data_IF_872751417229
#
_entry.id   IF_872751417229
#
_cell.length_a   1.000
_cell.length_b   1.000
_cell.length_c   1.000
_cell.angle_alpha   90.00
_cell.angle_beta   90.00
_cell.angle_gamma   90.00
#
_symmetry.space_group_name_H-M   'P 1'
#
loop_
_entity.id
_entity.type
_entity.pdbx_description
1 polymer ?
#
# COMPACT_ATOMS: atom_id res chain seq x y z
N UNK A 1 -6.59 4.08 12.02
CA UNK A 1 -6.50 3.23 10.66
C UNK A 1 -6.66 4.33 9.30
N UNK A 2 -6.34 3.95 8.25
CA UNK A 2 -6.01 5.32 7.16
C UNK A 2 -7.19 4.53 6.34
N UNK A 3 -7.95 5.76 5.55
CA UNK A 3 -8.87 4.99 4.10
C UNK A 3 -8.07 4.93 3.04
N UNK A 4 -9.13 4.20 2.19
CA UNK A 4 -8.71 4.35 0.90
C UNK A 4 -8.05 6.02 0.17
N UNK A 5 -9.04 6.46 0.56
CA UNK A 5 -9.27 7.95 0.41
C UNK A 5 -7.76 8.43 0.34
N UNK A 6 -7.41 8.31 1.74
CA UNK A 6 -6.05 8.92 2.31
C UNK A 6 -4.65 8.01 1.29
N UNK A 7 -4.87 6.81 1.22
CA UNK A 7 -4.01 5.93 0.22
C UNK A 7 -3.88 6.37 -1.04
N UNK A 8 -4.76 7.28 -2.09
CA UNK A 8 -4.74 7.81 -2.86
C UNK A 8 -4.29 8.80 -2.87
N UNK A 9 -4.80 9.86 -1.92
CA UNK A 9 -3.99 10.83 -1.80
C UNK A 9 -2.17 11.03 -1.40
N UNK A 10 -2.18 10.26 -0.55
CA UNK A 10 -0.46 9.77 -0.14
C UNK A 10 0.17 9.40 -1.23
N UNK A 11 -0.12 8.49 -1.68
CA UNK A 11 0.26 7.45 -3.47
C UNK A 11 0.84 9.08 -4.50
N UNK A 12 -0.20 9.99 -4.79
CA UNK A 12 -0.07 11.05 -5.48
C UNK A 12 0.93 12.23 -5.13
N UNK A 13 1.16 12.12 -3.58
CA UNK A 13 2.04 12.90 -2.99
C UNK A 13 3.46 12.35 -2.78
N UNK A 14 3.62 11.37 -2.80
CA UNK A 14 4.73 10.43 -3.31
C UNK A 14 5.49 10.34 -4.58
N UNK A 15 4.35 10.58 -5.59
CA UNK A 15 5.11 11.20 -6.83
C UNK A 15 5.23 12.40 -7.42
N UNK A 16 5.06 12.97 -6.70
CA UNK A 16 4.81 14.69 -6.38
C UNK A 16 3.81 14.82 -7.95
N UNK A 17 2.96 14.27 -7.75
CA UNK A 17 2.19 14.99 -8.92
C UNK A 17 1.11 15.38 -7.97
N UNK A 18 1.00 15.64 -6.90
CA UNK A 18 0.18 16.55 -5.42
C UNK A 18 1.05 17.03 -4.36
N UNK A 19 0.37 18.60 -4.66
CA UNK A 19 1.39 18.80 -3.18
C UNK A 19 0.48 19.00 -1.82
N UNK A 20 1.68 18.81 -0.91
CA UNK A 20 0.34 19.21 0.28
C UNK A 20 -0.83 19.93 0.56
N UNK A 21 -1.54 19.71 0.75
CA UNK A 21 -2.65 20.57 1.32
C UNK A 21 -3.61 20.49 0.10
N UNK A 22 -3.37 20.16 -0.81
CA UNK A 22 -3.82 20.14 -2.85
C UNK A 22 -4.67 18.65 -2.49
N UNK A 23 -5.86 18.90 -3.44
CA UNK A 23 -6.53 17.67 -3.24
C UNK A 23 -6.74 17.64 -4.78
N UNK A 24 -6.65 15.92 -4.69
CA UNK A 24 -6.39 15.67 -6.19
C UNK A 24 -7.29 15.57 -7.13
N UNK A 25 -7.07 15.98 -8.48
CA UNK A 25 -7.98 15.39 -9.53
C UNK A 25 -8.67 14.05 -9.73
N UNK A 26 -9.94 14.48 -10.01
CA UNK A 26 -10.53 13.17 -10.53
C UNK A 26 -10.28 12.01 -11.06
N UNK A 27 -9.26 12.70 -12.44
CA UNK A 27 -8.79 11.74 -13.14
C UNK A 27 -7.54 11.12 -12.19
N UNK A 28 -6.73 11.99 -11.56
CA UNK A 28 -5.41 11.19 -10.90
C UNK A 28 -5.69 10.92 -10.04
N UNK A 29 -7.06 11.00 -9.50
CA UNK A 29 -7.29 9.95 -7.99
C UNK A 29 -8.05 8.75 -9.02
N UNK A 30 -8.48 8.56 -9.77
CA UNK A 30 -9.16 7.02 -10.55
C UNK A 30 -7.88 6.25 -10.72
N UNK A 31 -6.94 6.76 -11.40
CA UNK A 31 -5.76 6.01 -11.93
C UNK A 31 -5.26 4.86 -10.63
N UNK A 32 -5.00 6.62 -9.51
CA UNK A 32 -4.48 5.37 -8.38
C UNK A 32 -5.47 4.28 -7.92
N UNK A 33 -6.84 5.02 -7.75
CA UNK A 33 -7.57 3.79 -7.23
C UNK A 33 -8.09 2.96 -7.47
N UNK A 34 -8.24 2.88 -8.67
CA UNK A 34 -7.99 1.72 -10.45
C UNK A 34 -6.82 0.45 -9.87
N UNK A 35 -5.95 1.20 -9.46
CA UNK A 35 -4.81 0.07 -9.18
C UNK A 35 -4.88 -0.60 -7.65
N UNK A 36 -6.07 0.15 -6.41
CA UNK A 36 -5.58 -0.70 -5.46
C UNK A 36 -6.19 -1.59 -5.00
N UNK A 37 -7.20 -2.26 -5.46
CA UNK A 37 -7.51 -3.52 -5.18
C UNK A 37 -6.31 -4.61 -6.22
N UNK A 38 -6.07 -4.33 -7.07
CA UNK A 38 -5.43 -5.45 -8.25
C UNK A 38 -3.78 -5.25 -6.94
N UNK A 39 -3.37 -4.20 -6.90
CA UNK A 39 -2.16 -4.14 -6.35
C UNK A 39 -2.07 -5.06 -4.78
N UNK A 40 -3.85 -4.82 -4.01
CA UNK A 40 -3.52 -5.68 -2.78
C UNK A 40 -3.87 -6.75 -2.76
N UNK A 41 -4.22 -7.81 -4.17
CA UNK A 41 -4.57 -8.77 -4.44
C UNK A 41 -2.95 -9.33 -4.93
N UNK A 42 -2.39 -9.04 -5.13
CA UNK A 42 -1.25 -9.68 -6.15
C UNK A 42 -0.34 -9.55 -5.06
N UNK A 43 -0.24 -8.31 -3.38
CA UNK A 43 0.51 -8.70 -2.32
C UNK A 43 0.08 -9.88 -1.14
N UNK A 44 -1.45 -10.21 -1.67
CA UNK A 44 -1.83 -11.46 -0.76
C UNK A 44 -1.49 -12.44 -1.18
N UNK A 45 -1.56 -12.56 -2.82
CA UNK A 45 -0.97 -13.47 -3.76
C UNK A 45 -0.07 -14.15 -3.07
N UNK A 46 1.29 -13.24 -3.42
CA UNK A 46 2.55 -13.29 -2.61
C UNK A 46 2.79 -13.90 -1.43
N UNK A 47 1.75 -13.02 -0.59
CA UNK A 47 2.18 -13.74 0.90
C UNK A 47 2.94 -12.53 1.59
N UNK A 48 2.67 -11.55 0.72
CA UNK A 48 3.78 -10.36 1.83
C UNK A 48 2.69 -10.05 2.52
N UNK A 49 1.82 -9.54 2.50
CA UNK A 49 0.63 -8.68 3.28
C UNK A 49 -1.03 -8.80 2.84
N UNK A 50 -1.63 -9.40 3.76
CA UNK A 50 -3.49 -9.66 3.45
C UNK A 50 -3.72 -8.46 4.43
N UNK A 51 -4.81 -8.10 3.40
CA UNK A 51 -5.32 -6.33 3.73
C UNK A 51 -6.59 -7.13 3.34
N UNK A 52 -7.67 -6.84 4.67
CA UNK A 52 -8.83 -7.10 4.80
C UNK A 52 -9.79 -6.22 3.86
N UNK A 53 -10.01 -4.81 4.79
CA UNK A 53 -10.79 -3.29 3.67
C UNK A 53 -9.55 -2.67 3.45
N UNK A 54 -9.75 -2.38 2.43
CA UNK A 54 -9.13 -1.12 1.76
C UNK A 54 -9.37 0.34 2.66
N UNK A 55 -10.32 0.47 3.07
CA UNK A 55 -10.76 1.59 3.61
C UNK A 55 -10.25 1.59 5.14
N UNK A 56 -9.65 0.43 5.69
CA UNK A 56 -9.83 0.47 7.37
C UNK A 56 -7.57 -0.13 6.74
N UNK A 57 -6.82 0.66 6.65
CA UNK A 57 -5.65 0.24 6.38
C UNK A 57 -4.81 0.54 7.57
N UNK A 58 -3.84 -0.15 8.34
CA UNK A 58 -3.06 -0.56 9.58
C UNK A 58 -2.28 0.68 9.10
N UNK A 59 -2.12 1.76 10.53
CA UNK A 59 -0.48 2.95 10.19
C UNK A 59 0.44 2.28 9.98
N UNK A 60 0.69 1.13 10.21
CA UNK A 60 1.93 0.84 10.19
C UNK A 60 2.27 0.22 9.01
N UNK A 61 0.68 -0.36 8.22
CA UNK A 61 1.13 -0.49 6.66
C UNK A 61 1.44 0.57 5.94
N UNK A 62 0.51 1.40 6.39
CA UNK A 62 -0.02 2.95 5.15
C UNK A 62 0.89 3.24 4.49
N UNK A 63 2.20 3.59 5.06
CA UNK A 63 3.02 3.80 4.92
C UNK A 63 3.80 3.40 3.44
N UNK A 64 3.72 2.07 3.21
CA UNK A 64 4.65 0.87 2.68
C UNK A 64 4.23 0.89 1.67
N UNK A 65 2.20 0.18 1.84
CA UNK A 65 1.58 0.38 1.11
C UNK A 65 1.70 1.65 -0.14
N UNK A 66 1.98 2.80 0.08
CA UNK A 66 1.58 4.20 -0.29
C UNK A 66 3.20 3.93 -1.23
N UNK A 67 3.89 3.38 -0.41
CA UNK A 67 5.35 3.07 -1.72
C UNK A 67 5.16 1.97 -3.20
N UNK A 68 4.38 1.24 -2.38
CA UNK A 68 4.60 0.18 -3.49
C UNK A 68 3.73 0.65 -4.40
N UNK A 69 2.09 1.13 -4.16
CA UNK A 69 1.58 1.53 -4.97
C UNK A 69 1.62 3.17 -5.68
N UNK A 70 2.42 3.71 -5.67
CA UNK A 70 3.15 4.79 -6.21
C UNK A 70 4.26 4.41 -7.21
N UNK A 71 4.86 3.24 -6.47
CA UNK A 71 5.54 2.53 -7.92
C UNK A 71 4.69 1.94 -8.84
N UNK A 72 3.89 1.19 -8.77
CA UNK A 72 2.98 0.66 -9.48
C UNK A 72 2.31 1.44 -10.75
N UNK A 73 1.96 3.02 -10.23
CA UNK A 73 1.61 3.56 -11.15
C UNK A 73 2.31 4.56 -11.67
N UNK A 74 3.95 4.54 -11.40
CA UNK A 74 4.84 5.72 -11.74
C UNK A 74 4.01 6.00 -13.05
N UNK A 75 4.82 5.24 -14.05
CA UNK A 75 4.72 4.85 -15.48
C UNK A 75 3.38 5.85 -15.82
N UNK A 76 2.08 5.51 -15.45
CA UNK A 76 0.90 6.97 -15.87
C UNK A 76 1.00 8.20 -15.67
N UNK A 77 1.88 8.43 -14.71
CA UNK A 77 2.44 9.78 -14.41
C UNK A 77 3.60 10.47 -14.95
N UNK A 78 4.27 9.70 -15.81
CA UNK A 78 4.97 9.88 -16.25
C UNK A 78 6.49 9.85 -15.55
N UNK A 79 6.65 8.97 -14.15
CA UNK A 79 7.66 8.95 -13.03
C UNK A 79 8.40 7.79 -13.72
N UNK A 80 9.56 7.43 -13.53
CA UNK A 80 10.11 6.51 -13.14
C UNK A 80 10.10 5.35 -12.11
N UNK A 81 10.21 3.86 -12.62
CA UNK A 81 10.07 3.01 -11.31
C UNK A 81 11.16 3.20 -10.34
N UNK A 82 10.85 3.13 -9.36
CA UNK A 82 12.15 2.55 -8.43
C UNK A 82 11.97 1.51 -7.75
N UNK A 83 12.27 0.04 -8.37
CA UNK A 83 12.19 -1.45 -8.22
C UNK A 83 12.82 -1.60 -6.52
N UNK A 84 14.04 -1.21 -6.41
CA UNK A 84 14.77 -1.44 -5.33
C UNK A 84 13.86 -0.42 -4.15
N UNK A 85 12.93 0.54 -4.56
CA UNK A 85 11.97 1.31 -3.20
C UNK A 85 10.79 0.18 -3.36
N UNK A 86 10.20 -0.17 -4.03
CA UNK A 86 9.09 -1.04 -4.16
C UNK A 86 9.60 -2.64 -3.58
N UNK A 87 10.91 -3.26 -3.34
CA UNK A 87 11.37 -3.91 -2.86
C UNK A 87 10.90 -4.33 -1.83
N UNK A 88 12.23 -2.46 -1.03
CA UNK A 88 12.02 -2.72 -0.02
C UNK A 88 10.59 -2.65 0.98
N UNK A 89 9.87 -1.97 0.22
CA UNK A 89 8.22 -1.74 1.03
C UNK A 89 7.76 -3.06 1.18
N UNK A 90 8.01 -3.53 0.33
CA UNK A 90 7.59 -5.17 0.22
C UNK A 90 7.85 -5.72 1.00
N UNK A 91 9.45 -6.00 1.50
CA UNK A 91 9.94 -6.67 2.63
C UNK A 91 9.53 -6.23 4.02
N UNK A 92 9.26 -4.60 4.03
CA UNK A 92 8.68 -4.23 5.08
C UNK A 92 7.54 -4.45 5.53
N UNK A 93 6.55 -4.56 4.32
CA UNK A 93 5.10 -5.09 4.69
C UNK A 93 5.17 -6.68 5.23
N UNK A 94 6.14 -7.57 4.60
CA UNK A 94 6.19 -8.93 5.35
C UNK A 94 6.43 -9.42 6.51
N UNK A 95 7.79 -8.41 6.91
CA UNK A 95 8.09 -7.61 8.46
C UNK A 95 6.96 -7.97 9.23
N UNK A 96 6.18 -6.90 8.76
CA UNK A 96 4.88 -6.35 9.69
C UNK A 96 3.48 -7.68 9.96
N UNK A 97 3.83 -8.03 8.71
CA UNK A 97 2.73 -9.24 8.61
C UNK A 97 3.54 -10.54 9.50
N UNK A 98 4.63 -10.48 9.76
CA UNK A 98 5.47 -12.06 9.92
C UNK A 98 4.72 -11.59 11.95
N UNK A 99 5.08 -10.13 12.06
CA UNK A 99 5.29 -9.67 13.55
C UNK A 99 3.88 -10.22 13.86
N UNK A 100 2.89 -9.47 12.97
CA UNK A 100 0.94 -9.73 13.75
C UNK A 100 0.98 -11.56 13.40
N UNK A 101 1.48 -12.17 13.15
CA UNK A 101 1.28 -13.40 13.15
C UNK A 101 1.77 -14.62 14.65
N UNK A 102 2.98 -13.62 14.86
CA UNK A 102 4.05 -13.89 15.88
C UNK A 102 3.08 -13.62 16.70
N UNK A 103 2.33 -12.43 17.26
CA UNK A 103 1.72 -12.08 18.42
C UNK A 103 0.20 -12.92 18.33
N UNK A 104 -0.26 -13.95 17.47
CA UNK A 104 -1.19 -14.20 17.25
C UNK A 104 -1.13 -15.33 18.80
N UNK A 105 -2.51 -15.51 19.50
CA UNK A 105 -2.42 -16.98 20.65
C UNK A 105 -1.95 -18.18 19.74
N UNK A 106 -1.15 -18.73 20.60
CA UNK A 106 -0.85 -19.70 19.80
C UNK A 106 -1.83 -20.52 19.97
N UNK A 107 -2.47 -20.77 20.19
CA UNK A 107 -3.58 -21.64 20.51
C UNK A 107 -3.04 -22.93 20.11
N UNK A 108 -2.58 -23.13 20.47
CA UNK A 108 -2.57 -23.45 20.46
C UNK A 108 -2.56 -24.83 20.37
N UNK A 109 -2.22 -25.11 19.71
CA UNK A 109 -2.54 -25.97 19.32
C UNK A 109 -2.08 -26.45 19.64
N UNK A 110 -2.14 -27.05 20.16
CA UNK A 110 -1.58 -28.32 20.02
C UNK A 110 -2.10 -28.98 21.02
N UNK A 111 -2.52 -28.98 20.90
CA UNK A 111 -2.91 -29.80 21.60
C UNK A 111 -3.02 -30.59 20.90
#
# INVERSE_FOLDING_TARGET
MKTREQLVRRTLQKLKVLAAGQTPSAEDAKVVDDDIEPVLSDLSVRNIYHFGDPDQIEDEAFVHLADVLAQSVAADFGRDQDESMRILAENRLRRIQAETLSYQPLRVEYF
#
